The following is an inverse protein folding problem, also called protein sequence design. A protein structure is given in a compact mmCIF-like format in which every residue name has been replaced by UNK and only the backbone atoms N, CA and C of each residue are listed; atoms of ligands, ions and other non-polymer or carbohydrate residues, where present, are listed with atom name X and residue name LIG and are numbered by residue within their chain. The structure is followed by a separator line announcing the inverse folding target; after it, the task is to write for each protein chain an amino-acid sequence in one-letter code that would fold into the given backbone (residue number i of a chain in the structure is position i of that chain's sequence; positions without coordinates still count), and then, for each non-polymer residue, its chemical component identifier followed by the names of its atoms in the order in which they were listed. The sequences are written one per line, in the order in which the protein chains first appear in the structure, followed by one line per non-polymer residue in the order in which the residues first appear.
data_IF_350823097736
#
_entry.id   IF_350823097736
#
_cell.length_a   1.000
_cell.length_b   1.000
_cell.length_c   1.000
_cell.angle_alpha   90.00
_cell.angle_beta   90.00
_cell.angle_gamma   90.00
#
_symmetry.space_group_name_H-M   'P 1'
#
loop_
_entity.id
_entity.type
_entity.pdbx_description
1 polymer ?
#
# COMPACT_ATOMS: atom_id res chain seq x y z
N UNK A 1 -10.08 2.58 5.47
CA UNK A 1 -9.05 2.80 4.32
C UNK A 1 -8.44 4.05 4.50
N UNK A 2 -9.24 5.29 4.43
CA UNK A 2 -9.49 6.78 4.36
C UNK A 2 -9.43 7.22 5.20
N UNK A 3 -10.53 6.78 6.59
CA UNK A 3 -9.78 6.89 8.01
C UNK A 3 -8.66 6.07 8.92
N UNK A 4 -8.88 4.92 8.57
CA UNK A 4 -7.15 4.32 8.91
C UNK A 4 -5.87 4.96 8.08
N UNK A 5 -6.07 5.66 7.43
CA UNK A 5 -4.38 6.12 7.08
C UNK A 5 -4.59 7.61 7.93
N UNK A 6 -5.70 8.47 8.27
CA UNK A 6 -5.82 9.32 9.38
C UNK A 6 -5.07 8.79 10.76
N UNK A 7 -5.60 7.88 10.80
CA UNK A 7 -5.49 7.38 12.25
C UNK A 7 -4.20 6.57 12.32
N UNK A 8 -3.37 6.16 11.61
CA UNK A 8 -1.86 5.27 11.45
C UNK A 8 -1.39 6.72 10.84
N UNK A 9 -1.44 7.77 9.99
CA UNK A 9 -0.35 8.47 9.74
C UNK A 9 -0.88 9.71 9.86
N UNK A 10 -1.70 10.16 9.87
CA UNK A 10 -2.40 11.80 9.91
C UNK A 10 -2.36 12.40 8.76
N UNK A 11 -2.62 11.62 7.73
CA UNK A 11 -2.87 12.22 6.10
C UNK A 11 -3.78 11.98 5.62
N UNK A 12 -4.78 12.97 5.07
CA UNK A 12 -5.74 12.82 4.25
C UNK A 12 -5.33 11.99 2.69
N UNK A 13 -6.09 11.49 2.11
CA UNK A 13 -6.04 10.64 0.71
C UNK A 13 -7.40 10.61 -0.12
N UNK A 14 -7.11 10.72 -1.46
CA UNK A 14 -8.20 10.47 -2.14
C UNK A 14 -7.63 9.15 -2.85
N UNK A 15 -8.81 7.99 -2.99
CA UNK A 15 -8.98 6.78 -3.58
C UNK A 15 -9.18 7.20 -4.66
N UNK A 16 -8.54 6.96 -5.95
CA UNK A 16 -8.91 6.42 -7.35
C UNK A 16 -9.09 5.39 -7.69
N UNK A 17 -8.16 4.27 -7.90
CA UNK A 17 -8.58 3.16 -8.47
C UNK A 17 -8.46 2.43 -7.84
N UNK A 18 -9.18 0.79 -7.76
CA UNK A 18 -8.29 -0.40 -7.67
C UNK A 18 -6.86 -0.89 -8.54
N UNK A 19 -6.13 -0.89 -7.99
CA UNK A 19 -4.54 -1.93 -8.08
C UNK A 19 -4.76 -2.94 -8.85
N UNK A 20 -5.45 -3.14 -7.92
CA UNK A 20 -5.15 -5.33 -7.30
C UNK A 20 -6.13 -5.06 -6.44
N UNK A 21 -6.36 -6.88 -6.95
CA UNK A 21 -7.15 -7.48 -5.83
C UNK A 21 -6.68 -9.08 -5.56
N UNK A 22 -5.85 -9.20 -4.68
CA UNK A 22 -5.12 -10.35 -4.20
C UNK A 22 -5.75 -11.26 -2.80
N UNK A 23 -6.39 -12.64 -3.72
CA UNK A 23 -6.79 -13.17 -2.71
C UNK A 23 -5.65 -14.18 -2.65
N UNK A 24 -5.48 -14.52 -0.95
CA UNK A 24 -4.17 -15.40 -0.83
C UNK A 24 -4.61 -16.62 0.28
N UNK A 25 -3.97 -17.55 0.14
CA UNK A 25 -4.13 -18.74 1.64
C UNK A 25 -3.27 -19.12 1.79
N UNK A 26 -2.98 -18.62 3.43
CA UNK A 26 -2.35 -19.47 4.35
C UNK A 26 -2.36 -21.00 4.52
N UNK A 27 -1.59 -21.50 5.34
CA UNK A 27 -2.22 -22.46 5.92
C UNK A 27 -3.76 -22.63 6.67
N UNK A 28 -3.79 -21.85 7.21
CA UNK A 28 -4.75 -21.53 8.68
C UNK A 28 -5.54 -20.53 8.75
N UNK A 29 -5.32 -19.34 7.67
CA UNK A 29 -6.41 -18.06 7.21
C UNK A 29 -6.05 -17.90 5.71
N UNK A 30 -7.48 -17.48 5.03
CA UNK A 30 -7.23 -17.02 3.95
C UNK A 30 -7.84 -15.88 3.85
N UNK A 31 -7.01 -14.87 3.43
CA UNK A 31 -7.18 -12.99 3.32
C UNK A 31 -7.46 -12.64 1.65
N UNK A 32 -8.24 -11.50 1.94
CA UNK A 32 -8.83 -10.78 0.47
C UNK A 32 -7.88 -9.31 0.33
N UNK A 33 -6.52 -8.87 0.06
CA UNK A 33 -6.43 -7.96 0.02
C UNK A 33 -6.50 -6.82 -1.36
N UNK A 34 -7.31 -5.92 -1.07
CA UNK A 34 -7.89 -4.93 -1.88
C UNK A 34 -6.44 -3.89 -2.11
N UNK A 35 -5.56 -3.34 -3.14
CA UNK A 35 -4.80 -2.82 -3.47
C UNK A 35 -5.43 -1.56 -4.07
N UNK A 36 -5.66 -0.45 -3.57
CA UNK A 36 -6.07 0.89 -4.48
C UNK A 36 -4.80 2.03 -4.17
N UNK A 37 -5.16 2.07 -5.38
CA UNK A 37 -4.46 3.98 -5.97
C UNK A 37 -4.96 5.15 -5.11
N UNK A 38 -4.35 5.87 -4.42
CA UNK A 38 -4.43 6.92 -3.45
C UNK A 38 -3.75 7.92 -3.95
N UNK A 39 -4.08 9.78 -4.01
CA UNK A 39 -3.58 10.61 -3.80
C UNK A 39 -3.38 11.10 -2.74
N UNK A 40 -2.50 11.30 -2.62
CA UNK A 40 -2.26 11.89 -1.16
C UNK A 40 -2.64 13.61 -1.55
N UNK A 41 -3.49 14.38 -0.55
CA UNK A 41 -4.30 15.02 0.03
C UNK A 41 -3.62 15.79 0.47
N UNK A 42 -3.08 15.83 1.82
CA UNK A 42 -2.71 16.79 3.03
C UNK A 42 -2.39 16.36 4.17
N UNK A 43 -1.50 17.26 5.04
CA UNK A 43 -1.44 16.44 6.51
C UNK A 43 0.18 16.13 6.46
N UNK A 44 0.68 16.14 7.41
CA UNK A 44 2.47 15.84 7.69
C UNK A 44 2.61 14.11 8.17
N UNK A 45 2.74 13.37 7.55
CA UNK A 45 2.50 11.87 7.57
C UNK A 45 3.88 12.05 9.06
N UNK A 46 3.06 10.85 10.17
CA UNK A 46 4.27 10.69 11.00
C UNK A 46 3.29 9.61 11.16
N UNK A 47 4.47 8.46 12.35
CA UNK A 47 3.67 6.91 12.22
C UNK A 47 3.20 6.92 14.13
N UNK A 48 2.08 7.06 13.81
CA UNK A 48 0.87 7.61 15.12
C UNK A 48 0.82 6.31 15.42
N UNK A 49 -0.08 5.30 14.92
CA UNK A 49 -0.42 4.10 15.26
C UNK A 49 -0.02 3.46 14.47
N UNK A 50 1.13 3.24 13.81
CA UNK A 50 2.13 2.07 12.77
C UNK A 50 3.65 2.59 13.43
N UNK A 51 4.42 1.85 13.23
CA UNK A 51 5.38 1.55 13.78
C UNK A 51 7.02 2.20 13.25
N UNK A 52 6.85 2.22 11.70
CA UNK A 52 7.08 3.37 10.72
C UNK A 52 6.56 3.44 9.60
N UNK A 53 7.00 4.92 9.00
CA UNK A 53 6.72 5.53 7.90
C UNK A 53 7.39 5.85 6.85
N UNK A 54 7.73 5.76 6.05
CA UNK A 54 8.95 6.01 4.74
C UNK A 54 8.03 6.23 3.44
N UNK A 55 8.51 7.26 2.56
CA UNK A 55 8.07 7.41 0.89
C UNK A 55 9.15 6.88 0.62
N UNK A 56 9.13 6.30 -0.71
CA UNK A 56 10.23 5.14 -1.15
C UNK A 56 9.54 5.42 -2.47
N UNK A 57 10.79 5.27 -3.66
CA UNK A 57 10.47 5.43 -4.99
C UNK A 57 10.34 3.68 -5.50
N UNK A 58 9.27 3.39 -6.22
CA UNK A 58 9.17 2.04 -7.02
C UNK A 58 10.04 1.00 -6.93
N UNK A 59 11.00 1.75 -7.43
CA UNK A 59 12.43 0.83 -7.65
C UNK A 59 13.05 0.38 -6.30
N UNK A 60 12.95 1.10 -4.95
CA UNK A 60 13.79 0.61 -3.79
C UNK A 60 12.68 -0.42 -3.67
N UNK A 61 11.45 -1.12 -4.03
CA UNK A 61 10.46 -1.80 -3.02
C UNK A 61 11.27 -3.86 -2.97
N UNK A 62 12.54 -3.28 -4.18
CA UNK A 62 13.59 -4.53 -3.89
C UNK A 62 14.04 -4.70 -2.58
N UNK A 63 14.12 -3.30 -1.73
CA UNK A 63 15.11 -3.63 -0.70
C UNK A 63 13.89 -4.02 0.60
N UNK A 64 12.74 -3.97 0.63
CA UNK A 64 11.98 -4.13 1.81
C UNK A 64 11.86 -5.79 1.74
N UNK A 65 11.42 -6.42 2.94
CA UNK A 65 11.18 -7.86 2.94
C UNK A 65 9.61 -8.00 3.20
N UNK A 66 8.78 -7.66 2.28
CA UNK A 66 7.24 -7.61 2.29
C UNK A 66 6.68 -9.30 2.88
N UNK A 67 5.14 -9.62 2.87
CA UNK A 67 4.94 -10.63 3.30
C UNK A 67 4.45 -11.03 1.69
N UNK A 68 3.89 -12.60 2.05
CA UNK A 68 3.57 -13.08 0.87
C UNK A 68 2.71 -12.80 0.38
N UNK A 69 1.36 -11.95 0.86
CA UNK A 69 0.17 -11.73 -0.12
C UNK A 69 0.58 -10.61 -0.64
N UNK A 70 1.72 -9.45 0.05
CA UNK A 70 2.17 -8.62 -0.97
C UNK A 70 2.68 -8.36 -2.04
N UNK A 71 4.05 -9.82 -2.34
CA UNK A 71 4.83 -9.89 -3.21
C UNK A 71 4.17 -9.55 -4.48
N UNK A 72 2.93 -10.00 -5.09
CA UNK A 72 1.96 -10.05 -6.06
C UNK A 72 2.37 -8.58 -6.46
N UNK A 73 1.95 -7.75 -5.63
CA UNK A 73 1.67 -6.15 -5.68
C UNK A 73 2.84 -5.62 -5.95
N UNK A 74 3.90 -5.67 -5.32
CA UNK A 74 5.01 -5.06 -5.43
C UNK A 74 5.68 -5.34 -7.09
N UNK A 75 5.83 -6.60 -6.95
CA UNK A 75 6.34 -7.33 -8.97
C UNK A 75 5.57 -6.72 -9.96
N UNK A 76 3.98 -6.40 -9.83
CA UNK A 76 3.34 -5.39 -10.39
C UNK A 76 3.02 -3.68 -10.60
N UNK A 77 3.67 -3.61 -9.97
CA UNK A 77 4.28 -2.42 -9.34
C UNK A 77 5.82 -1.97 -10.08
N UNK A 78 6.57 -2.95 -9.74
CA UNK A 78 7.74 -3.06 -10.55
C UNK A 78 7.64 -3.18 -12.10
N UNK A 79 7.08 -4.18 -12.55
CA UNK A 79 6.68 -3.98 -13.54
C UNK A 79 5.67 -2.99 -14.38
N UNK A 80 4.77 -2.11 -14.16
CA UNK A 80 3.74 -1.74 -14.62
C UNK A 80 3.98 -0.07 -14.23
N UNK A 81 5.05 0.37 -13.24
CA UNK A 81 4.97 1.67 -12.74
C UNK A 81 3.54 1.93 -11.93
N UNK A 82 3.52 2.98 -11.15
CA UNK A 82 2.68 3.51 -11.05
C UNK A 82 1.51 3.35 -12.70
N UNK A 83 -0.14 3.68 -12.56
CA UNK A 83 -0.83 4.17 -13.26
C UNK A 83 -0.81 5.68 -13.76
N UNK A 84 -0.75 6.03 -15.20
CA UNK A 84 -0.53 7.32 -14.94
C UNK A 84 -1.60 7.78 -15.03
N UNK A 85 -2.41 9.23 -14.42
CA UNK A 85 -3.41 9.70 -14.28
C UNK A 85 -3.25 11.10 -14.75
#
# INVERSE_FOLDING_TARGET
MKREIIEELGIEIEVEDVFDVVYHRYEYITILLLCYIAKYISGEPKAIDCNDFRWIDIKELNKYNLANADIQIKNKLLKKGLPKF
#
